data_IF_804036777633
#
_entry.id   IF_804036777633
#
_cell.length_a   1.000
_cell.length_b   1.000
_cell.length_c   1.000
_cell.angle_alpha   90.00
_cell.angle_beta   90.00
_cell.angle_gamma   90.00
#
_symmetry.space_group_name_H-M   'P 1'
#
loop_
_entity.id
_entity.type
_entity.pdbx_description
1 polymer ?
#
# COMPACT_ATOMS: atom_id res chain seq x y z
N UNK A 1 -0.76 1.99 24.35
CA UNK A 1 -0.55 2.35 22.82
C UNK A 1 1.13 2.51 22.45
N UNK A 2 1.63 1.13 21.97
CA UNK A 2 3.19 1.26 22.40
C UNK A 2 3.60 2.24 21.37
N UNK A 3 4.44 3.27 21.71
CA UNK A 3 5.18 4.52 21.28
C UNK A 3 6.00 3.88 19.96
N UNK A 4 6.49 2.71 19.97
CA UNK A 4 7.60 2.11 18.89
C UNK A 4 6.59 2.10 17.63
N UNK A 5 4.88 1.31 17.74
CA UNK A 5 4.07 1.07 17.04
C UNK A 5 3.74 2.42 15.86
N UNK A 6 3.46 3.45 16.76
CA UNK A 6 3.00 4.60 16.18
C UNK A 6 4.51 5.63 15.11
N UNK A 7 5.80 5.01 15.79
CA UNK A 7 6.74 5.78 15.28
C UNK A 7 7.43 5.04 13.73
N UNK A 8 7.13 3.30 13.85
CA UNK A 8 6.89 2.84 12.47
C UNK A 8 5.91 3.08 11.79
N UNK A 9 4.82 3.03 11.92
CA UNK A 9 3.69 3.50 11.44
C UNK A 9 3.92 4.88 10.35
N UNK A 10 4.55 5.90 11.49
CA UNK A 10 5.10 6.54 10.88
C UNK A 10 6.36 6.80 9.52
N UNK A 11 6.95 6.14 9.71
CA UNK A 11 8.08 5.91 9.12
C UNK A 11 7.63 5.48 7.64
N UNK A 12 7.00 4.26 7.86
CA UNK A 12 5.81 3.68 6.69
C UNK A 12 5.26 4.44 5.46
N UNK A 13 4.34 5.39 6.56
CA UNK A 13 3.83 6.12 5.88
C UNK A 13 4.29 7.40 5.44
N UNK A 14 5.14 7.96 5.68
CA UNK A 14 6.13 9.31 4.95
C UNK A 14 7.22 8.24 3.71
N UNK A 15 7.44 7.01 3.55
CA UNK A 15 7.82 6.16 2.56
C UNK A 15 6.99 6.17 1.82
N UNK A 16 5.73 5.50 1.95
CA UNK A 16 4.65 5.54 0.78
C UNK A 16 4.35 7.12 0.64
N UNK A 17 4.55 8.20 1.29
CA UNK A 17 4.39 9.35 0.27
C UNK A 17 5.11 9.76 -0.62
N UNK A 18 6.08 9.20 -0.55
CA UNK A 18 7.97 9.41 -1.26
C UNK A 18 6.95 8.57 -2.61
N UNK A 19 6.58 7.38 -2.78
CA UNK A 19 6.16 6.26 -3.48
C UNK A 19 4.90 6.76 -4.66
N UNK A 20 4.12 8.31 -4.19
CA UNK A 20 3.08 9.01 -4.35
C UNK A 20 1.69 8.10 -3.79
N UNK A 21 1.94 7.62 -2.59
CA UNK A 21 0.46 7.40 -1.78
C UNK A 21 0.13 8.63 -0.98
N UNK A 22 -0.77 8.96 -0.36
CA UNK A 22 -1.36 10.23 0.34
C UNK A 22 -1.58 9.35 1.72
N UNK A 23 -0.99 9.77 2.72
CA UNK A 23 -1.08 9.49 4.50
C UNK A 23 -2.77 9.53 4.69
N UNK A 24 -2.87 8.42 5.27
CA UNK A 24 -4.76 9.06 5.75
C UNK A 24 -4.35 10.06 6.85
N UNK A 25 -5.33 10.86 7.14
CA UNK A 25 -5.94 11.46 8.38
C UNK A 25 -5.40 11.37 9.71
N UNK A 26 -5.08 11.90 10.29
CA UNK A 26 -4.78 11.38 11.59
C UNK A 26 -5.63 10.96 12.74
N UNK A 27 -6.81 11.20 12.47
CA UNK A 27 -7.44 10.24 13.08
C UNK A 27 -7.79 8.88 13.08
N UNK A 28 -8.02 8.81 11.54
CA UNK A 28 -7.74 7.03 10.78
C UNK A 28 -6.58 6.34 11.39
N UNK A 29 -5.19 7.54 10.86
CA UNK A 29 -3.79 6.99 11.55
C UNK A 29 -3.54 6.83 13.06
N UNK A 30 -4.47 7.30 14.15
CA UNK A 30 -4.99 6.67 15.39
C UNK A 30 -5.66 5.92 16.01
N UNK A 31 -6.66 5.74 15.08
CA UNK A 31 -7.83 4.74 15.66
C UNK A 31 -7.54 3.55 14.80
N UNK A 32 -6.89 3.69 13.52
CA UNK A 32 -6.73 2.55 12.84
C UNK A 32 -5.78 1.94 11.94
N UNK A 33 -5.80 0.91 11.69
CA UNK A 33 -4.91 0.10 10.94
C UNK A 33 -3.84 1.13 9.93
N UNK A 34 -5.23 1.52 9.22
CA UNK A 34 -4.79 2.44 7.74
C UNK A 34 -3.56 3.67 7.82
N UNK A 35 -2.92 3.33 6.72
CA UNK A 35 -1.79 3.97 6.96
C UNK A 35 -1.43 4.90 5.61
N UNK A 36 -1.97 4.67 4.49
CA UNK A 36 -2.04 5.13 3.09
C UNK A 36 -2.86 4.74 2.43
N UNK A 37 -3.09 5.84 1.41
CA UNK A 37 -4.15 5.61 0.50
C UNK A 37 -3.68 5.91 -0.71
N UNK A 38 -4.09 4.84 -1.92
CA UNK A 38 -3.26 5.76 -3.45
C UNK A 38 -5.04 5.32 -4.47
N UNK A 39 -5.15 6.87 -5.46
CA UNK A 39 -5.74 6.57 -6.06
C UNK A 39 -5.65 6.44 -7.59
N UNK A 40 -6.25 4.78 -8.23
CA UNK A 40 -5.73 4.36 -9.49
C UNK A 40 -6.86 5.14 -10.13
N UNK A 41 -6.13 5.49 -11.49
CA UNK A 41 -7.08 5.68 -12.74
C UNK A 41 -7.09 4.96 -13.32
N UNK A 42 -8.50 3.79 -13.38
CA UNK A 42 -9.33 2.81 -14.60
C UNK A 42 -9.64 2.77 -15.82
N UNK A 43 -10.17 2.26 -16.15
CA UNK A 43 -11.08 2.08 -17.29
C UNK A 43 -12.30 2.70 -16.88
N UNK A 44 -12.54 1.92 -15.90
CA UNK A 44 -14.01 1.85 -14.68
C UNK A 44 -14.42 3.03 -14.24
N UNK A 45 -13.85 3.61 -14.12
CA UNK A 45 -13.41 4.92 -13.04
C UNK A 45 -12.49 4.65 -12.04
N UNK A 46 -11.79 5.87 -10.63
CA UNK A 46 -11.18 6.02 -10.32
C UNK A 46 -11.34 4.88 -8.74
N UNK A 47 -10.39 4.29 -8.50
CA UNK A 47 -10.32 3.25 -7.68
C UNK A 47 -9.26 3.27 -6.44
N UNK A 48 -9.33 3.03 -5.60
CA UNK A 48 -8.70 3.60 -4.57
C UNK A 48 -8.06 2.41 -3.54
N UNK A 49 -6.55 2.42 -3.50
CA UNK A 49 -6.27 1.16 -2.48
C UNK A 49 -5.89 1.63 -1.15
N UNK A 50 -5.75 1.01 -0.71
CA UNK A 50 -5.66 1.73 0.76
C UNK A 50 -4.42 0.94 1.55
N UNK A 51 -3.73 0.86 1.71
CA UNK A 51 -2.56 0.44 2.73
C UNK A 51 -2.94 0.11 4.50
N UNK A 52 -3.01 -0.63 5.00
CA UNK A 52 -2.96 -1.16 6.48
C UNK A 52 -1.82 -1.63 6.87
N UNK A 53 -1.25 -1.06 8.25
CA UNK A 53 0.14 -1.79 9.05
C UNK A 53 -0.74 -2.57 10.11
N UNK A 54 -0.98 -3.73 10.39
CA UNK A 54 -1.56 -4.48 11.03
C UNK A 54 -0.37 -4.77 12.19
N UNK A 55 -0.42 -5.40 13.53
CA UNK A 55 0.57 -6.36 14.39
C UNK A 55 0.13 -7.63 13.78
N UNK A 56 1.34 -8.19 13.74
CA UNK A 56 0.93 -9.65 13.64
C UNK A 56 1.67 -10.57 14.75
N UNK A 57 2.39 -10.55 14.81
CA UNK A 57 3.35 -11.96 15.87
C UNK A 57 4.16 -10.39 16.88
N UNK A 58 4.50 -11.11 18.09
CA UNK A 58 4.66 -10.48 19.12
C UNK A 58 6.17 -9.26 18.90
N UNK A 59 6.53 -8.94 17.78
CA UNK A 59 7.33 -7.99 17.94
C UNK A 59 6.75 -7.40 16.17
N UNK A 60 6.14 -8.22 15.21
CA UNK A 60 6.14 -8.21 14.07
C UNK A 60 5.29 -7.29 13.11
N UNK A 61 4.98 -6.65 12.11
CA UNK A 61 4.24 -5.62 11.93
C UNK A 61 3.93 -6.38 10.23
N UNK A 62 2.96 -6.06 9.51
CA UNK A 62 2.73 -6.95 8.79
C UNK A 62 1.84 -5.52 7.83
N UNK A 63 2.54 -4.99 6.84
CA UNK A 63 2.14 -3.88 6.14
C UNK A 63 1.21 -5.17 4.75
N UNK A 64 -0.35 -4.39 4.46
CA UNK A 64 -1.07 -5.01 3.55
C UNK A 64 -1.74 -4.19 2.80
N UNK A 65 -2.31 -3.98 1.59
CA UNK A 65 -3.06 -3.46 0.69
C UNK A 65 -4.54 -3.72 0.43
N UNK A 66 -5.44 -3.37 0.47
CA UNK A 66 -6.40 -3.81 -0.25
C UNK A 66 -6.67 -2.44 -1.26
N UNK A 67 -7.39 -3.60 -2.33
CA UNK A 67 -7.75 -2.59 -3.66
C UNK A 67 -9.00 -3.63 -4.34
N UNK A 68 -10.26 -3.48 -4.10
CA UNK A 68 -10.61 -3.71 -4.65
C UNK A 68 -11.54 -3.77 -6.08
N UNK A 69 -11.07 -4.55 -7.00
CA UNK A 69 -11.57 -4.50 -8.20
C UNK A 69 -12.77 -5.38 -8.75
N UNK A 70 -13.45 -4.99 -9.30
CA UNK A 70 -14.65 -6.08 -9.94
C UNK A 70 -15.14 -7.29 -9.18
N UNK A 71 -15.43 -6.83 -7.83
CA UNK A 71 -15.43 -7.51 -6.47
C UNK A 71 -14.44 -8.92 -5.94
N UNK A 72 -12.93 -8.30 -6.53
CA UNK A 72 -12.14 -9.38 -6.15
C UNK A 72 -11.03 -8.17 -5.79
N UNK A 73 -10.65 -8.73 -4.07
CA UNK A 73 -8.75 -7.66 -4.03
C UNK A 73 -7.81 -8.53 -4.44
N UNK A 74 -7.49 -7.64 -5.70
CA UNK A 74 -6.12 -8.26 -6.11
C UNK A 74 -5.06 -8.03 -5.58
N UNK A 75 -5.13 -7.32 -3.90
CA UNK A 75 -3.57 -7.32 -3.67
C UNK A 75 -3.70 -8.32 -2.69
N UNK A 76 -4.45 -8.89 -2.59
CA UNK A 76 -4.68 -10.05 -1.43
C UNK A 76 -3.32 -10.85 -0.76
N UNK A 77 -2.79 -11.05 -2.42
CA UNK A 77 -1.20 -11.59 -2.38
C UNK A 77 -0.15 -10.41 -1.80
N UNK A 78 -0.39 -9.49 -1.76
CA UNK A 78 0.65 -8.56 -1.58
C UNK A 78 0.52 -7.88 -0.13
N UNK A 79 1.77 -8.38 0.40
CA UNK A 79 1.74 -8.37 1.68
C UNK A 79 3.36 -7.85 2.38
N UNK A 80 3.68 -7.25 3.21
CA UNK A 80 4.97 -7.20 3.42
C UNK A 80 5.26 -7.36 4.89
N UNK A 81 5.82 -8.42 5.50
CA UNK A 81 6.02 -8.37 6.83
C UNK A 81 7.41 -7.87 7.50
N UNK A 82 7.42 -7.40 8.56
CA UNK A 82 8.41 -6.03 8.92
C UNK A 82 8.75 -6.63 10.44
N UNK A 83 10.30 -7.08 10.35
CA UNK A 83 10.61 -7.27 11.55
C UNK A 83 10.18 -6.22 12.83
N UNK A 84 10.06 -6.39 13.96
CA UNK A 84 10.11 -5.05 14.56
C UNK A 84 11.57 -4.34 14.76
N UNK A 85 12.77 -5.30 14.81
CA UNK A 85 13.97 -5.31 14.66
C UNK A 85 15.00 -4.84 14.11
N UNK A 86 13.97 -4.90 12.80
CA UNK A 86 15.02 -4.42 11.00
C UNK A 86 15.44 -2.94 11.06
N UNK A 87 15.93 -2.36 10.74
CA UNK A 87 16.79 -0.88 10.66
C UNK A 87 15.79 -0.44 9.65
N UNK A 88 15.28 1.20 9.72
CA UNK A 88 14.40 1.69 8.86
C UNK A 88 15.19 2.06 7.22
N UNK A 89 16.10 1.85 7.26
CA UNK A 89 16.82 1.57 5.30
C UNK A 89 15.75 0.24 4.49
N UNK A 90 16.43 -0.96 5.82
CA UNK A 90 15.22 -2.07 5.34
C UNK A 90 13.77 -1.89 5.02
N UNK A 91 13.40 -1.19 6.51
CA UNK A 91 12.01 -1.00 6.05
C UNK A 91 11.59 0.08 4.77
N UNK A 92 12.00 0.95 4.53
CA UNK A 92 12.18 1.71 3.35
C UNK A 92 12.46 1.19 1.98
N UNK A 93 13.18 0.21 1.67
CA UNK A 93 13.41 -0.69 0.70
C UNK A 93 12.38 -1.54 0.83
N UNK A 94 11.98 -2.49 1.67
CA UNK A 94 10.86 -3.37 2.00
C UNK A 94 9.52 -2.28 1.39
N UNK A 95 9.31 -1.01 1.90
CA UNK A 95 8.15 -0.73 1.47
C UNK A 95 7.91 -0.08 0.08
N UNK A 96 9.22 0.29 -0.54
CA UNK A 96 9.62 0.82 -2.23
C UNK A 96 8.71 -0.74 -3.03
N UNK A 97 9.62 -1.83 -2.54
CA UNK A 97 9.36 -3.25 -3.40
C UNK A 97 7.74 -3.45 -3.13
N UNK A 98 6.98 -3.00 -1.86
CA UNK A 98 5.78 -3.15 -1.43
C UNK A 98 4.94 -2.65 -2.93
N UNK A 99 5.10 -1.04 -2.43
CA UNK A 99 4.65 0.09 -3.26
C UNK A 99 4.37 -0.35 -4.97
N UNK A 100 6.00 -0.53 -5.34
CA UNK A 100 6.19 -1.34 -6.82
C UNK A 100 5.26 -2.65 -7.11
N UNK A 101 5.26 -3.76 -6.09
CA UNK A 101 4.28 -4.83 -6.15
C UNK A 101 2.83 -4.37 -6.76
N UNK A 102 2.59 -3.44 -5.94
CA UNK A 102 0.83 -3.06 -6.15
C UNK A 102 0.68 -2.55 -7.09
N UNK A 103 1.71 -1.01 -7.60
CA UNK A 103 1.60 -0.56 -8.53
C UNK A 103 1.41 -1.62 -10.20
N UNK A 104 2.52 -2.77 -9.97
CA UNK A 104 2.30 -3.50 -10.93
C UNK A 104 1.05 -4.63 -11.08
N UNK A 105 0.74 -4.71 -9.88
CA UNK A 105 -0.62 -5.68 -9.82
C UNK A 105 -1.93 -4.64 -9.78
N UNK A 106 -2.07 -3.64 -9.91
CA UNK A 106 -2.78 -2.75 -10.45
C UNK A 106 -2.98 -2.23 -12.34
N UNK A 107 -1.84 -2.59 -12.77
CA UNK A 107 -1.47 -2.32 -13.78
C UNK A 107 -1.98 -3.58 -14.69
N UNK A 108 -1.42 -4.89 -13.96
CA UNK A 108 -1.65 -6.27 -14.35
C UNK A 108 -3.64 -6.20 -14.73
N UNK A 109 -3.84 -6.01 -13.96
CA UNK A 109 -5.19 -5.81 -13.57
C UNK A 109 -6.09 -5.51 -14.70
N UNK A 110 -7.10 -6.13 -15.03
CA UNK A 110 -7.78 -5.94 -16.51
C UNK A 110 -7.89 -4.31 -16.77
N UNK A 111 -8.62 -3.81 -15.93
CA UNK A 111 -9.22 -2.32 -15.42
C UNK A 111 -8.04 -1.41 -15.93
N UNK A 112 -6.71 -1.65 -15.86
CA UNK A 112 -5.84 -0.95 -15.95
C UNK A 112 -5.04 -1.13 -17.51
N UNK A 113 -5.31 -2.19 -18.06
CA UNK A 113 -4.93 -2.62 -19.04
C UNK A 113 -5.63 -2.08 -20.51
N UNK A 114 -7.22 -2.01 -19.85
CA UNK A 114 -7.97 -1.59 -20.96
C UNK A 114 -7.88 -0.07 -21.06
N UNK A 115 -6.95 0.44 -19.95
CA UNK A 115 -6.87 2.40 -20.12
C UNK A 115 -5.81 2.64 -20.98
N UNK A 116 -4.67 1.53 -20.88
CA UNK A 116 -3.25 1.53 -21.46
C UNK A 116 -3.43 1.39 -23.11
N UNK A 117 -4.37 0.23 -23.20
CA UNK A 117 -4.19 -0.63 -24.80
C UNK A 117 -5.09 0.37 -25.69
N UNK A 118 -5.24 1.73 -25.38
CA UNK A 118 -6.02 2.65 -26.22
C UNK A 118 -5.21 3.12 -27.48
N UNK A 119 -3.82 3.25 -26.80
CA UNK A 119 -3.31 3.65 -27.78
C UNK A 119 -2.05 2.77 -28.99
N UNK A 120 -3.03 2.42 -30.40
CA UNK A 120 -3.25 1.97 -31.65
C UNK A 120 -1.43 2.19 -32.00
N UNK A 121 -0.63 1.12 -32.60
CA UNK A 121 0.11 1.08 -33.60
C UNK A 121 0.57 2.29 -34.52
N UNK A 122 1.52 2.89 -34.93
CA UNK A 122 1.40 3.34 -36.24
C UNK A 122 2.58 2.03 -36.65
#
# INVERSE_FOLDING_TARGET
MNNQYKARKKIVAEQMEVNGWTAVDSVSFGCTSAVASKKYRTAVGFKQAIAYLNPADSSELRLAADYQSEGRNILSASALLIPGGIEDSSVHAGVNQFCNAVDAAVAESYAARLHNGGRSCP
#
